data_IF_824938312761
#
_entry.id   IF_824938312761
#
_cell.length_a   1.000
_cell.length_b   1.000
_cell.length_c   1.000
_cell.angle_alpha   90.00
_cell.angle_beta   90.00
_cell.angle_gamma   90.00
#
_symmetry.space_group_name_H-M   'P 1'
#
loop_
_entity.id
_entity.type
_entity.pdbx_description
1 polymer ?
#
# COMPACT_ATOMS: atom_id res chain seq x y z
N UNK A 1 -3.44 16.69 -12.25
CA UNK A 1 -4.04 15.95 -13.40
C UNK A 1 -5.06 16.77 -14.21
N UNK A 2 -6.37 16.89 -13.51
CA UNK A 2 -7.94 17.44 -14.39
C UNK A 2 -7.34 18.78 -15.00
N UNK A 3 -6.61 19.52 -13.78
CA UNK A 3 -6.32 20.90 -14.27
C UNK A 3 -5.21 21.30 -15.13
N UNK A 4 -4.29 20.24 -15.52
CA UNK A 4 -3.18 20.45 -16.55
C UNK A 4 -2.93 19.73 -17.60
N UNK A 5 -3.82 17.92 -17.08
CA UNK A 5 -3.90 17.12 -18.32
C UNK A 5 -4.81 16.51 -18.74
N UNK A 6 -5.87 17.74 -18.67
CA UNK A 6 -7.20 16.61 -19.43
C UNK A 6 -7.17 16.48 -20.69
N UNK A 7 -6.59 17.19 -21.66
CA UNK A 7 -6.48 16.99 -22.93
C UNK A 7 -5.67 15.81 -23.26
N UNK A 8 -4.89 15.33 -22.28
CA UNK A 8 -4.09 14.14 -22.18
C UNK A 8 -5.10 12.67 -22.21
N UNK A 9 -6.00 13.24 -21.13
CA UNK A 9 -7.02 12.32 -20.54
C UNK A 9 -7.74 11.95 -21.50
N UNK A 10 -8.30 13.03 -21.91
CA UNK A 10 -9.60 12.91 -22.68
C UNK A 10 -8.63 11.86 -23.90
N UNK A 11 -7.84 12.05 -24.56
CA UNK A 11 -7.00 11.79 -25.49
C UNK A 11 -6.46 9.57 -25.42
N UNK A 12 -6.90 9.92 -24.43
CA UNK A 12 -6.74 8.16 -23.79
C UNK A 12 -7.95 7.82 -23.32
N UNK A 13 -9.26 8.72 -23.67
CA UNK A 13 -10.68 8.17 -23.35
C UNK A 13 -11.04 8.08 -22.27
N UNK A 14 -10.17 8.16 -21.47
CA UNK A 14 -10.54 8.05 -19.71
C UNK A 14 -11.56 8.97 -19.52
N UNK A 15 -12.50 8.04 -18.27
CA UNK A 15 -13.44 8.88 -17.63
C UNK A 15 -13.21 9.78 -16.90
N UNK A 16 -13.02 10.54 -17.35
CA UNK A 16 -13.04 11.74 -16.44
C UNK A 16 -13.94 12.03 -15.53
N UNK A 17 -15.23 12.00 -15.84
CA UNK A 17 -16.27 12.04 -14.05
C UNK A 17 -15.88 11.11 -13.22
N UNK A 18 -15.16 9.87 -13.18
CA UNK A 18 -14.46 9.32 -11.93
C UNK A 18 -13.95 9.94 -11.38
N UNK A 19 -12.63 10.44 -12.04
CA UNK A 19 -11.68 11.59 -11.37
C UNK A 19 -11.89 12.49 -10.93
N UNK A 20 -13.03 13.11 -10.98
CA UNK A 20 -13.28 14.16 -10.49
C UNK A 20 -14.63 13.65 -9.43
N UNK A 21 -14.63 12.74 -8.99
CA UNK A 21 -15.07 12.11 -7.69
C UNK A 21 -14.12 11.73 -7.04
N UNK A 22 -13.01 11.85 -7.32
CA UNK A 22 -12.06 12.01 -6.37
C UNK A 22 -11.81 12.83 -4.89
N UNK A 23 -12.66 13.23 -3.91
CA UNK A 23 -12.39 14.27 -3.40
C UNK A 23 -11.83 13.65 -1.81
N UNK A 24 -11.26 14.60 -1.08
CA UNK A 24 -11.03 14.31 0.37
C UNK A 24 -12.29 14.51 1.11
N UNK A 25 -12.63 13.90 2.22
CA UNK A 25 -11.44 12.69 3.22
C UNK A 25 -11.36 11.40 1.69
N UNK A 26 -10.81 10.41 2.50
CA UNK A 26 -11.05 8.89 1.74
C UNK A 26 -11.21 8.04 2.85
N UNK A 27 -12.02 6.82 2.32
CA UNK A 27 -12.60 6.10 3.12
C UNK A 27 -11.66 5.43 3.95
N UNK A 28 -11.26 5.07 5.23
CA UNK A 28 -10.86 4.58 5.85
C UNK A 28 -11.24 3.44 6.73
N UNK A 29 -11.13 2.20 6.58
CA UNK A 29 -11.20 0.83 7.36
C UNK A 29 -10.15 0.03 7.80
N UNK A 30 -10.49 -0.96 9.04
CA UNK A 30 -9.18 -2.16 9.14
C UNK A 30 -9.37 -2.92 8.65
N UNK A 31 -7.82 -3.96 8.75
CA UNK A 31 -7.75 -4.85 8.10
C UNK A 31 -8.98 -6.17 7.98
N UNK A 32 -9.59 -5.90 9.83
CA UNK A 32 -10.94 -6.78 10.12
C UNK A 32 -12.27 -6.55 9.37
N UNK A 33 -11.92 -5.25 9.28
CA UNK A 33 -13.74 -4.58 7.93
C UNK A 33 -13.52 -5.15 6.63
N UNK A 34 -12.20 -4.99 6.17
CA UNK A 34 -11.41 -5.02 5.14
C UNK A 34 -12.20 -7.19 4.38
N UNK A 35 -11.21 -7.52 5.77
CA UNK A 35 -11.46 -9.40 5.60
C UNK A 35 -13.24 -9.70 6.09
N UNK A 36 -13.50 -8.98 6.78
CA UNK A 36 -15.71 -8.82 6.48
C UNK A 36 -15.80 -8.76 4.89
N UNK A 37 -15.40 -7.68 4.58
CA UNK A 37 -15.92 -7.27 2.59
C UNK A 37 -15.81 -8.50 2.12
N UNK A 38 -14.54 -9.28 2.43
CA UNK A 38 -14.55 -10.41 1.42
C UNK A 38 -14.85 -11.42 1.94
N UNK A 39 -15.46 -12.09 3.28
CA UNK A 39 -16.21 -12.98 3.17
C UNK A 39 -17.64 -12.88 3.03
N UNK A 40 -18.33 -11.35 2.79
CA UNK A 40 -19.95 -11.18 2.38
C UNK A 40 -19.42 -11.44 0.89
N UNK A 41 -18.35 -11.26 0.32
CA UNK A 41 -17.88 -11.34 -1.35
C UNK A 41 -17.49 -13.12 -1.03
N UNK A 42 -18.42 -13.90 -0.76
CA UNK A 42 -18.00 -15.52 -0.25
C UNK A 42 -16.08 -15.63 -0.60
N UNK A 43 -15.46 -15.09 -0.55
CA UNK A 43 -14.19 -15.49 -0.82
C UNK A 43 -13.42 -15.93 0.39
N UNK A 44 -12.99 -17.16 0.17
CA UNK A 44 -12.00 -17.87 0.88
C UNK A 44 -10.90 -17.32 1.54
N UNK A 45 -11.02 -16.66 2.47
CA UNK A 45 -9.69 -15.37 2.64
C UNK A 45 -9.55 -15.65 4.16
N UNK A 46 -7.87 -16.15 3.98
CA UNK A 46 -6.85 -16.87 5.30
C UNK A 46 -6.47 -15.71 6.01
N UNK A 47 -7.16 -15.32 7.31
CA UNK A 47 -6.55 -14.56 8.13
C UNK A 47 -5.35 -14.24 8.60
N UNK A 48 -4.54 -12.82 8.31
CA UNK A 48 -3.31 -12.53 8.35
C UNK A 48 -2.42 -13.06 7.35
N UNK A 49 -3.54 -13.25 6.36
CA UNK A 49 -2.39 -13.18 5.18
C UNK A 49 -2.16 -11.76 4.33
N UNK A 50 -1.98 -11.49 2.99
CA UNK A 50 -2.05 -9.98 2.68
C UNK A 50 -2.81 -10.38 1.62
N UNK A 51 -3.16 -9.37 1.30
CA UNK A 51 -4.28 -9.04 0.09
C UNK A 51 -3.81 -9.46 -1.11
N UNK A 52 -4.64 -10.33 -2.13
CA UNK A 52 -4.06 -10.84 -3.26
C UNK A 52 -5.01 -9.63 -4.10
N UNK A 53 -4.69 -9.83 -5.43
CA UNK A 53 -5.06 -8.65 -6.85
C UNK A 53 -6.63 -8.73 -6.88
N UNK A 54 -6.77 -9.90 -6.46
CA UNK A 54 -8.83 -10.29 -6.57
C UNK A 54 -9.44 -9.48 -5.38
N UNK A 55 -8.25 -9.48 -4.25
CA UNK A 55 -9.13 -9.13 -3.03
C UNK A 55 -8.99 -7.87 -2.80
N UNK A 56 -7.71 -7.15 -3.25
CA UNK A 56 -8.05 -5.44 -3.65
C UNK A 56 -8.86 -5.35 -4.04
N UNK A 57 -9.68 -6.01 -5.41
CA UNK A 57 -9.95 -5.32 -6.37
C UNK A 57 -11.57 -5.28 -5.77
N UNK A 58 -11.81 -6.71 -4.86
CA UNK A 58 -13.17 -7.15 -4.36
C UNK A 58 -13.49 -5.49 -3.29
N UNK A 59 -12.20 -5.57 -2.29
CA UNK A 59 -12.58 -4.33 -1.26
C UNK A 59 -12.86 -3.09 -2.17
N UNK A 60 -11.90 -2.52 -3.05
CA UNK A 60 -11.88 -1.37 -3.71
C UNK A 60 -13.69 -0.97 -4.39
N UNK A 61 -13.61 -2.03 -4.79
CA UNK A 61 -15.12 -2.28 -5.67
C UNK A 61 -16.38 -1.54 -4.73
N UNK A 62 -16.04 -1.49 -3.52
CA UNK A 62 -17.08 -1.02 -2.28
C UNK A 62 -17.05 0.57 -2.42
N UNK A 63 -16.12 1.14 -2.98
CA UNK A 63 -16.23 2.44 -3.10
C UNK A 63 -15.72 3.03 -4.11
N UNK A 64 -16.02 4.32 -4.56
CA UNK A 64 -15.67 5.23 -5.88
C UNK A 64 -14.73 5.88 -5.91
N UNK A 65 -13.83 6.12 -4.32
CA UNK A 65 -12.43 6.92 -4.14
C UNK A 65 -11.84 5.71 -3.78
N UNK A 66 -10.11 5.81 -3.85
CA UNK A 66 -9.29 5.02 -2.79
C UNK A 66 -9.57 4.89 -1.28
N UNK A 67 -9.68 3.48 -1.39
CA UNK A 67 -9.72 3.17 0.49
C UNK A 67 -8.24 2.90 1.42
N UNK A 68 -8.26 3.08 2.32
CA UNK A 68 -7.07 3.23 3.36
C UNK A 68 -7.25 1.77 3.91
N UNK A 69 -6.70 0.87 4.36
CA UNK A 69 -6.78 -0.01 4.91
C UNK A 69 -5.49 0.11 6.29
N UNK A 70 -5.87 -0.26 7.21
CA UNK A 70 -5.05 -0.26 8.01
C UNK A 70 -5.19 -1.22 9.13
N UNK A 71 -3.85 -0.98 10.32
CA UNK A 71 -4.29 -1.68 11.59
C UNK A 71 -4.11 -3.34 11.09
N UNK A 72 -3.26 -3.58 10.08
CA UNK A 72 -2.52 -4.86 9.52
C UNK A 72 -2.27 -5.72 10.92
N UNK A 73 -2.61 -7.27 10.78
CA UNK A 73 -1.65 -8.08 11.51
C UNK A 73 -0.25 -8.19 11.33
N UNK A 74 0.13 -7.80 12.97
CA UNK A 74 1.97 -7.25 13.12
C UNK A 74 3.06 -8.47 12.22
N UNK A 75 2.15 -9.73 12.23
CA UNK A 75 2.86 -10.81 11.70
C UNK A 75 2.59 -10.59 9.91
N UNK A 76 2.02 -9.85 9.40
CA UNK A 76 2.09 -9.80 7.87
C UNK A 76 3.04 -9.01 7.50
N UNK A 77 3.30 -7.51 8.01
CA UNK A 77 3.85 -6.51 7.99
C UNK A 77 5.36 -6.66 8.54
N UNK A 78 6.44 -5.67 8.17
CA UNK A 78 7.82 -6.12 7.87
C UNK A 78 8.31 -5.45 9.41
N UNK A 79 9.24 -5.87 9.72
CA UNK A 79 10.14 -5.82 11.22
C UNK A 79 9.92 -4.54 11.56
N UNK A 80 10.16 -3.46 10.99
CA UNK A 80 10.52 -2.20 11.62
C UNK A 80 9.08 -0.99 11.23
N UNK A 81 8.13 -2.05 11.10
CA UNK A 81 6.38 -1.49 11.38
C UNK A 81 6.00 -1.13 12.88
N UNK A 82 5.60 -0.21 13.61
CA UNK A 82 5.52 -0.04 14.92
C UNK A 82 4.08 -0.74 14.81
N UNK A 83 3.94 -1.44 16.26
CA UNK A 83 2.84 -1.91 16.73
C UNK A 83 1.94 -0.63 17.53
N UNK A 84 0.71 -1.29 17.14
CA UNK A 84 -0.03 -0.51 17.70
C UNK A 84 0.07 -0.44 19.36
N UNK A 85 -0.31 0.39 19.96
CA UNK A 85 0.32 0.79 21.91
C UNK A 85 -1.26 0.05 22.52
N UNK A 86 -2.10 -0.04 21.59
CA UNK A 86 -3.26 -0.49 22.20
C UNK A 86 -3.06 -2.16 21.86
N UNK A 87 -3.25 -2.49 20.83
CA UNK A 87 -2.86 -4.11 20.81
C UNK A 87 -1.71 -4.35 20.16
N UNK A 88 -0.74 -5.09 20.81
CA UNK A 88 0.43 -5.34 19.84
C UNK A 88 0.50 -6.38 18.90
N UNK A 89 -0.45 -7.29 18.79
CA UNK A 89 -1.04 -8.09 17.47
C UNK A 89 -0.97 -7.58 15.96
N UNK A 90 -1.03 -6.21 16.48
CA UNK A 90 -1.51 -5.12 14.99
C UNK A 90 -0.43 -3.89 14.48
N UNK A 91 -0.17 -3.86 13.45
CA UNK A 91 0.63 -3.11 13.26
C UNK A 91 0.37 -1.72 12.49
N UNK A 92 0.73 -0.44 12.61
CA UNK A 92 0.17 0.98 12.46
C UNK A 92 0.77 1.12 11.04
N UNK A 93 0.68 -0.10 9.87
CA UNK A 93 0.54 0.00 8.66
C UNK A 93 -0.66 0.47 7.72
N UNK A 94 -0.59 1.26 7.00
CA UNK A 94 -1.65 1.67 6.27
C UNK A 94 -1.24 1.55 4.50
N UNK A 95 -2.16 0.80 3.97
CA UNK A 95 -2.19 0.50 2.34
C UNK A 95 -3.20 1.28 1.90
N UNK A 96 -3.45 1.78 0.72
CA UNK A 96 -4.18 2.70 -0.16
C UNK A 96 -4.58 1.63 -1.30
N UNK A 97 -5.70 1.56 -1.71
CA UNK A 97 -5.88 0.65 -2.63
C UNK A 97 -6.76 1.42 -3.27
N UNK A 98 -6.49 1.47 -5.29
CA UNK A 98 -7.17 2.41 -5.86
C UNK A 98 -8.39 1.65 -6.42
N UNK A 99 -9.54 2.58 -6.94
CA UNK A 99 -10.56 1.91 -6.86
C UNK A 99 -10.62 1.07 -8.69
N UNK A 100 -11.19 0.85 -9.09
CA UNK A 100 -11.57 0.29 -10.65
C UNK A 100 -10.11 -0.94 -10.77
N UNK A 101 -10.13 -1.45 -9.51
CA UNK A 101 -9.03 -2.79 -10.40
C UNK A 101 -7.80 -2.48 -10.01
N UNK A 102 -7.16 -1.42 -9.79
CA UNK A 102 -5.88 -0.69 -10.23
C UNK A 102 -4.78 -1.70 -9.17
N UNK A 103 -5.81 -2.08 -7.85
CA UNK A 103 -4.70 -2.54 -6.24
C UNK A 103 -4.22 -1.30 -5.66
N UNK A 104 -3.01 -1.85 -5.21
CA UNK A 104 -2.68 -0.84 -4.17
C UNK A 104 -1.78 -0.25 -4.81
N UNK A 105 -2.04 1.09 -4.61
CA UNK A 105 -0.71 2.53 -4.82
C UNK A 105 0.00 3.21 -4.48
N UNK A 106 -0.26 3.03 -2.52
CA UNK A 106 0.50 3.53 -1.99
C UNK A 106 0.49 2.13 -0.97
N UNK A 107 1.88 2.09 -0.22
CA UNK A 107 1.95 0.83 0.95
C UNK A 107 2.79 1.75 2.02
N UNK A 108 2.75 2.07 3.27
CA UNK A 108 3.43 2.55 4.36
C UNK A 108 3.16 2.37 5.95
N UNK A 109 3.61 3.08 6.17
CA UNK A 109 3.29 3.34 8.17
C UNK A 109 3.82 3.37 8.97
N UNK A 110 3.90 3.49 10.06
CA UNK A 110 4.96 4.35 11.23
C UNK A 110 5.90 3.45 11.43
N UNK A 111 6.80 4.24 11.65
CA UNK A 111 7.90 3.09 11.87
C UNK A 111 8.19 2.98 13.71
N UNK A 112 8.94 2.04 13.66
CA UNK A 112 9.12 2.01 15.13
C UNK A 112 10.96 2.41 15.45
N UNK A 113 10.65 3.42 16.56
CA UNK A 113 11.47 4.37 17.12
C UNK A 113 12.30 4.14 18.28
N UNK A 114 11.50 3.01 18.66
CA UNK A 114 12.17 2.33 20.02
C UNK A 114 13.46 1.53 19.33
N UNK A 115 15.01 1.90 19.74
CA UNK A 115 15.50 1.08 19.54
C UNK A 115 15.75 -0.58 20.38
N UNK A 116 15.40 -0.58 21.26
CA UNK A 116 15.13 -1.98 21.87
C UNK A 116 14.27 -3.17 21.20
N UNK A 117 12.80 -2.73 20.87
CA UNK A 117 12.39 -3.05 20.43
C UNK A 117 12.69 -3.41 19.14
N UNK A 118 13.38 -2.75 18.25
CA UNK A 118 13.65 -2.88 17.12
C UNK A 118 14.42 -3.97 16.70
N UNK A 119 15.71 -4.23 18.05
CA UNK A 119 16.75 -5.33 17.90
C UNK A 119 16.00 -6.38 18.39
N UNK A 120 14.79 -6.48 19.17
CA UNK A 120 14.28 -7.71 19.20
C UNK A 120 13.45 -8.13 18.42
N UNK A 121 12.88 -7.13 17.29
CA UNK A 121 11.85 -7.36 16.16
C UNK A 121 13.17 -8.41 15.16
N UNK A 122 14.00 -7.38 14.88
CA UNK A 122 15.53 -8.05 14.01
C UNK A 122 15.51 -9.98 14.02
N UNK A 123 15.71 -9.95 15.77
CA UNK A 123 15.68 -11.20 16.19
C UNK A 123 14.47 -11.85 15.99
N UNK A 124 13.45 -11.60 15.82
CA UNK A 124 11.96 -12.67 16.32
C UNK A 124 12.14 -12.86 14.62
N UNK A 125 12.58 -12.02 13.37
CA UNK A 125 12.48 -11.97 12.38
C UNK A 125 13.78 -13.23 11.72
N UNK A 126 14.58 -13.56 12.54
CA UNK A 126 15.76 -14.48 12.30
C UNK A 126 17.00 -13.48 11.29
N UNK A 127 16.61 -12.07 11.52
CA UNK A 127 17.95 -11.52 10.72
C UNK A 127 19.09 -10.97 11.29
N UNK A 128 19.82 -10.93 10.29
CA UNK A 128 20.92 -10.60 11.01
C UNK A 128 22.14 -8.98 10.96
N UNK A 129 21.52 -8.88 12.75
CA UNK A 129 21.96 -7.73 13.12
C UNK A 129 22.90 -7.08 12.16
N UNK A 130 23.66 -7.68 12.02
CA UNK A 130 24.98 -6.84 11.44
C UNK A 130 24.41 -5.95 10.24
N UNK A 131 23.70 -6.38 9.31
CA UNK A 131 23.65 -5.79 8.02
C UNK A 131 22.21 -4.63 8.53
N UNK A 132 21.60 -4.53 9.54
CA UNK A 132 21.04 -3.57 10.12
C UNK A 132 21.34 -2.41 10.91
N UNK A 133 22.62 -2.95 10.99
CA UNK A 133 23.51 -1.67 12.08
C UNK A 133 23.37 -0.14 12.04
N UNK A 134 23.02 -0.02 10.81
CA UNK A 134 23.05 1.53 10.34
C UNK A 134 21.71 2.17 10.51
N UNK A 135 20.53 1.36 10.22
CA UNK A 135 19.34 1.30 10.56
C UNK A 135 19.13 1.70 12.13
N UNK A 136 19.68 0.75 13.09
CA UNK A 136 19.73 1.06 14.28
C UNK A 136 20.35 1.76 14.52
N UNK A 137 21.48 2.64 14.10
CA UNK A 137 21.93 3.95 14.58
C UNK A 137 21.06 5.23 14.50
N UNK A 138 19.81 5.31 13.53
CA UNK A 138 19.37 6.33 13.78
C UNK A 138 18.53 6.08 14.51
N UNK A 139 18.21 5.31 15.54
CA UNK A 139 17.52 5.01 16.88
C UNK A 139 18.23 5.23 18.31
N UNK A 140 19.81 4.34 17.95
CA UNK A 140 20.29 4.75 18.93
C UNK A 140 21.10 5.95 18.99
N UNK A 141 21.33 7.46 18.17
CA UNK A 141 21.75 8.44 18.28
C UNK A 141 20.80 9.63 18.21
N UNK A 142 19.27 8.82 18.54
CA UNK A 142 18.11 9.78 18.52
C UNK A 142 17.02 10.00 17.36
N UNK A 143 16.27 9.52 18.27
CA UNK A 143 14.57 9.22 16.98
C UNK A 143 13.71 10.20 17.57
N UNK A 144 12.41 10.22 16.30
CA UNK A 144 11.32 10.93 16.27
C UNK A 144 10.45 9.78 15.97
N UNK A 145 8.92 9.86 16.39
CA UNK A 145 7.98 9.01 15.53
C UNK A 145 7.91 9.60 14.12
N UNK A 146 8.11 8.67 13.43
CA UNK A 146 8.20 9.13 11.89
C UNK A 146 7.48 7.80 11.29
N UNK A 147 6.70 8.34 10.19
CA UNK A 147 6.17 7.57 9.14
C UNK A 147 7.07 7.91 7.50
N UNK A 148 6.74 6.37 6.91
CA UNK A 148 7.33 6.44 5.26
C UNK A 148 6.33 5.62 5.09
N UNK A 149 6.23 6.44 3.41
CA UNK A 149 5.41 5.31 2.32
C UNK A 149 6.23 5.22 1.49
N UNK A 150 5.76 4.00 0.44
CA UNK A 150 6.10 3.75 -1.41
C UNK A 150 4.60 4.37 -1.90
N UNK A 151 4.90 4.69 -2.74
CA UNK A 151 4.06 5.24 -3.59
C UNK A 151 4.73 4.38 -5.67
N UNK A 152 3.21 3.04 -6.09
CA UNK A 152 3.61 2.49 -6.95
C UNK A 152 3.18 4.06 -9.06
N UNK A 153 4.38 4.56 -8.70
CA UNK A 153 4.10 5.66 -10.09
C UNK A 153 3.51 4.60 -11.00
N UNK A 154 3.68 3.97 -11.60
CA UNK A 154 3.19 3.06 -12.75
C UNK A 154 1.60 2.51 -12.35
N UNK A 155 1.40 1.96 -11.09
CA UNK A 155 0.04 1.59 -10.74
C UNK A 155 -1.01 3.14 -10.50
N UNK A 156 -0.10 4.07 -9.93
CA UNK A 156 -1.06 5.26 -10.03
C UNK A 156 -1.23 6.24 -11.57
N UNK A 157 0.14 5.82 -12.41
CA UNK A 157 -0.28 6.23 -13.87
C UNK A 157 -0.99 5.61 -14.33
N UNK A 158 -1.10 4.29 -14.35
CA UNK A 158 -2.41 3.35 -14.84
C UNK A 158 -3.94 3.40 -14.09
N UNK A 159 -3.98 4.09 -12.94
CA UNK A 159 -5.13 4.15 -12.59
C UNK A 159 -5.98 5.53 -12.71
N UNK A 160 -4.56 6.55 -12.92
CA UNK A 160 -5.29 8.00 -13.56
C UNK A 160 -5.64 8.16 -14.98
N UNK A 161 -4.75 7.24 -15.60
CA UNK A 161 -4.97 7.37 -17.08
C UNK A 161 -5.92 6.25 -17.68
N UNK A 162 -6.34 5.34 -16.77
CA UNK A 162 -7.07 4.39 -17.68
C UNK A 162 -7.45 3.21 -18.20
N UNK A 163 -5.50 3.63 -18.17
CA UNK A 163 -4.48 2.22 -18.72
C UNK A 163 -4.75 0.89 -18.30
N UNK A 164 -4.98 -0.20 -18.74
CA UNK A 164 -5.40 -1.47 -18.32
C UNK A 164 -3.67 -2.11 -18.17
N UNK A 165 -3.05 -2.19 -19.02
CA UNK A 165 -1.68 -2.60 -18.18
C UNK A 165 -0.62 -1.85 -18.23
N UNK A 166 -0.25 -2.35 -16.87
CA UNK A 166 0.90 -1.43 -16.23
C UNK A 166 2.14 -1.21 -17.09
N UNK A 167 2.36 -2.05 -18.03
CA UNK A 167 3.71 -1.51 -18.93
C UNK A 167 3.43 -0.56 -19.71
N UNK A 168 2.30 -0.13 -20.14
CA UNK A 168 1.77 0.85 -21.02
C UNK A 168 2.12 1.98 -20.50
N UNK A 169 2.48 2.20 -18.78
CA UNK A 169 2.47 3.66 -18.06
C UNK A 169 3.85 3.91 -17.84
N UNK A 170 5.13 3.18 -18.40
CA UNK A 170 6.51 3.61 -18.55
C UNK A 170 6.87 3.54 -20.09
N UNK A 171 7.88 4.48 -20.25
CA UNK A 171 8.44 4.44 -21.34
C UNK A 171 9.42 3.10 -22.34
N UNK A 172 10.08 2.84 -21.47
CA UNK A 172 10.80 0.99 -21.53
C UNK A 172 10.29 0.10 -20.70
N UNK A 173 9.14 -0.36 -20.66
CA UNK A 173 8.92 -1.65 -19.59
C UNK A 173 9.89 -2.68 -20.27
N UNK A 174 10.24 -3.14 -19.61
CA UNK A 174 11.25 -4.28 -19.49
C UNK A 174 10.19 -5.71 -19.55
N UNK A 175 10.25 -6.64 -20.26
CA UNK A 175 9.43 -8.14 -20.19
C UNK A 175 10.62 -8.99 -20.61
N UNK A 176 10.07 -10.44 -20.49
CA UNK A 176 10.82 -11.21 -20.33
C UNK A 176 11.85 -11.59 -21.96
N UNK A 177 11.58 -10.56 -22.58
CA UNK A 177 11.99 -10.90 -24.15
C UNK A 177 12.68 -9.92 -24.60
N UNK A 178 12.29 -8.63 -23.31
CA UNK A 178 12.93 -7.46 -23.54
C UNK A 178 13.17 -6.68 -22.79
N UNK A 179 14.63 -6.46 -22.46
CA UNK A 179 15.56 -5.98 -21.46
C UNK A 179 16.46 -4.80 -21.32
N UNK A 180 16.37 -4.51 -22.97
CA UNK A 180 16.79 -2.99 -23.64
C UNK A 180 16.25 -2.01 -24.14
N UNK A 181 15.99 -0.84 -23.97
CA UNK A 181 15.03 -0.06 -24.68
C UNK A 181 14.66 -0.11 -25.91
#
# INVERSE_FOLDING_TARGET
>A
CLEHCRNELETLERDIKKLENITLPFPRITYDDAVEILKNNNVDFEYGSDFGATDETIISNQYQKPVMVHRWPAESKAFYMKRDPKNSNLALGVDMIAPEGYGEIVGGGQREDDYKVLINRIKEHNLPIEHFKWYLDLRKFGSVPHSGFGLGIERTVAWISGTKHIRETIPYPRTMYRLEP
#
